data_IF_598141292849
#
_entry.id   IF_598141292849
#
_cell.length_a   1.000
_cell.length_b   1.000
_cell.length_c   1.000
_cell.angle_alpha   90.00
_cell.angle_beta   90.00
_cell.angle_gamma   90.00
#
_symmetry.space_group_name_H-M   'P 1'
#
loop_
_entity.id
_entity.type
_entity.pdbx_description
1 polymer ?
#
# COMPACT_ATOMS: atom_id res chain seq x y z
N UNK A 1 25.00 -9.70 -2.64
CA UNK A 1 23.85 -9.41 -3.95
C UNK A 1 22.91 -10.00 -2.99
N UNK A 2 22.66 -11.05 -2.42
CA UNK A 2 21.52 -11.69 -2.08
C UNK A 2 20.10 -10.84 -0.91
N UNK A 3 20.68 -9.86 -0.72
CA UNK A 3 19.46 -9.22 0.63
C UNK A 3 18.69 -8.24 -0.63
N UNK A 4 18.61 -7.99 -1.31
CA UNK A 4 18.25 -7.36 -2.73
C UNK A 4 16.79 -8.13 -3.26
N UNK A 5 17.05 -9.57 -3.43
CA UNK A 5 16.15 -10.23 -3.92
C UNK A 5 15.06 -10.43 -2.40
N UNK A 6 14.92 -10.19 -1.62
CA UNK A 6 14.20 -10.28 -0.57
C UNK A 6 13.37 -9.29 -0.57
N UNK A 7 13.77 -8.03 -1.07
CA UNK A 7 12.98 -7.22 -0.64
C UNK A 7 11.98 -6.98 -2.34
N UNK A 8 12.40 -7.50 -3.04
CA UNK A 8 11.61 -7.18 -4.19
C UNK A 8 10.69 -8.66 -4.46
N UNK A 9 11.13 -9.61 -3.74
CA UNK A 9 10.13 -11.21 -3.29
C UNK A 9 9.03 -10.30 -2.68
N UNK A 10 9.34 -9.51 -1.81
CA UNK A 10 8.38 -9.03 -0.73
C UNK A 10 7.46 -8.02 -1.34
N UNK A 11 8.08 -7.35 -2.70
CA UNK A 11 7.04 -6.39 -2.74
C UNK A 11 6.32 -7.03 -3.87
N UNK A 12 6.77 -8.04 -4.61
CA UNK A 12 5.80 -8.83 -5.86
C UNK A 12 4.71 -9.46 -4.90
N UNK A 13 5.24 -10.45 -3.98
CA UNK A 13 3.89 -11.12 -2.79
C UNK A 13 2.82 -9.63 -2.35
N UNK A 14 3.38 -8.70 -2.30
CA UNK A 14 2.57 -7.53 -1.73
C UNK A 14 1.87 -6.92 -3.21
N UNK A 15 1.81 -7.02 -4.33
CA UNK A 15 1.35 -6.79 -5.59
C UNK A 15 0.14 -8.06 -5.97
N UNK A 16 0.63 -9.30 -6.04
CA UNK A 16 -0.24 -10.79 -6.05
C UNK A 16 -1.40 -10.55 -5.20
N UNK A 17 -0.95 -10.24 -3.60
CA UNK A 17 -1.92 -10.39 -2.96
C UNK A 17 -2.75 -9.46 -3.15
N UNK A 18 -2.63 -8.11 -3.27
CA UNK A 18 -3.16 -6.64 -3.31
C UNK A 18 -4.14 -7.14 -4.96
N UNK A 19 -3.75 -7.58 -6.08
CA UNK A 19 -4.64 -8.13 -7.21
C UNK A 19 -5.32 -9.26 -6.94
N UNK A 20 -4.93 -9.97 -6.34
CA UNK A 20 -5.89 -11.52 -5.91
C UNK A 20 -6.99 -10.70 -5.17
N UNK A 21 -7.25 -9.92 -4.17
CA UNK A 21 -7.75 -9.41 -3.55
C UNK A 21 -8.96 -8.54 -3.70
N UNK A 22 -8.47 -7.86 -4.74
CA UNK A 22 -9.41 -6.65 -6.13
C UNK A 22 -10.21 -7.56 -6.95
N UNK A 23 -9.48 -8.68 -7.33
CA UNK A 23 -10.16 -9.84 -8.22
C UNK A 23 -11.48 -10.06 -7.16
N UNK A 24 -10.91 -11.00 -6.25
CA UNK A 24 -12.20 -11.54 -5.47
C UNK A 24 -13.12 -10.13 -5.00
N UNK A 25 -12.97 -9.00 -4.62
CA UNK A 25 -13.82 -8.16 -4.69
C UNK A 25 -14.84 -7.97 -5.58
N UNK A 26 -14.16 -8.07 -6.65
CA UNK A 26 -15.07 -7.52 -8.26
C UNK A 26 -15.94 -9.13 -8.34
N UNK A 27 -15.38 -10.39 -8.75
CA UNK A 27 -16.45 -11.17 -8.33
C UNK A 27 -17.45 -11.54 -7.80
N UNK A 28 -17.38 -11.00 -6.05
CA UNK A 28 -18.43 -11.03 -5.33
C UNK A 28 -19.27 -9.47 -5.31
N UNK A 29 -18.83 -8.88 -6.08
CA UNK A 29 -19.77 -7.82 -6.34
C UNK A 29 -20.73 -7.86 -7.57
N UNK A 30 -20.12 -8.87 -8.59
CA UNK A 30 -20.91 -9.13 -9.52
C UNK A 30 -21.97 -10.05 -9.56
N UNK A 31 -21.76 -11.14 -8.78
CA UNK A 31 -22.83 -11.95 -8.18
C UNK A 31 -24.25 -11.63 -7.73
N UNK A 32 -25.55 -11.02 -8.28
CA UNK A 32 -26.72 -10.75 -7.91
C UNK A 32 -27.21 -11.76 -7.54
N UNK A 33 -27.80 -11.98 -5.91
CA UNK A 33 -27.76 -13.54 -5.71
C UNK A 33 -28.38 -13.65 -4.35
N UNK A 34 -27.48 -13.29 -3.40
CA UNK A 34 -28.21 -13.20 -1.64
C UNK A 34 -27.67 -12.19 -1.06
N UNK A 35 -28.34 -10.90 -1.06
CA UNK A 35 -27.82 -9.81 -0.26
C UNK A 35 -27.70 -9.71 1.04
N UNK A 36 -27.94 -10.34 1.76
CA UNK A 36 -27.60 -10.56 3.36
C UNK A 36 -25.98 -11.30 3.39
N UNK A 37 -25.68 -12.37 2.81
CA UNK A 37 -24.24 -12.94 2.78
C UNK A 37 -23.28 -12.41 2.25
N UNK A 38 -23.47 -11.41 1.17
CA UNK A 38 -22.96 -10.57 0.16
C UNK A 38 -21.69 -9.53 1.37
N UNK A 39 -22.88 -9.05 2.16
CA UNK A 39 -22.35 -7.65 2.86
C UNK A 39 -20.96 -8.23 4.04
N UNK A 40 -21.07 -9.29 4.80
CA UNK A 40 -20.80 -9.58 5.86
C UNK A 40 -18.84 -10.04 5.14
N UNK A 41 -18.98 -10.61 3.92
CA UNK A 41 -17.70 -11.23 3.30
C UNK A 41 -17.44 -9.89 2.27
N UNK A 42 -17.83 -9.20 2.02
CA UNK A 42 -17.42 -7.74 0.81
C UNK A 42 -16.45 -7.10 2.19
N UNK A 43 -17.17 -6.99 3.39
CA UNK A 43 -16.78 -6.51 4.83
C UNK A 43 -15.22 -7.25 5.21
N UNK A 44 -15.49 -8.71 5.11
CA UNK A 44 -14.45 -9.45 5.74
C UNK A 44 -13.09 -8.94 4.37
N UNK A 45 -13.73 -8.91 3.42
CA UNK A 45 -12.49 -8.34 2.41
C UNK A 45 -11.39 -7.28 2.35
N UNK A 46 -12.70 -5.90 2.52
CA UNK A 46 -12.55 -4.87 2.51
C UNK A 46 -11.57 -4.82 4.26
N UNK A 47 -11.77 -6.04 5.40
CA UNK A 47 -10.61 -5.56 6.68
C UNK A 47 -9.62 -6.28 5.96
N UNK A 48 -9.73 -7.33 5.26
CA UNK A 48 -7.95 -8.25 4.95
C UNK A 48 -7.23 -6.80 4.16
N UNK A 49 -8.33 -6.26 3.48
CA UNK A 49 -7.61 -5.28 2.31
C UNK A 49 -6.73 -4.15 3.28
N UNK A 50 -7.79 -3.46 4.07
CA UNK A 50 -7.24 -2.67 4.98
C UNK A 50 -6.01 -2.59 5.98
N UNK A 51 -5.90 -3.66 6.29
CA UNK A 51 -4.70 -4.38 7.33
C UNK A 51 -3.41 -4.64 6.11
N UNK A 52 -3.58 -4.74 5.39
CA UNK A 52 -2.73 -5.22 4.01
C UNK A 52 -2.12 -3.95 3.61
N UNK A 53 -3.30 -2.59 2.85
CA UNK A 53 -2.94 -1.36 2.79
C UNK A 53 -1.88 -0.44 4.13
N UNK A 54 -2.69 -0.68 5.20
CA UNK A 54 -1.86 -0.22 6.36
C UNK A 54 -0.52 -0.28 6.06
N UNK A 55 -0.11 -1.95 6.26
CA UNK A 55 1.44 -2.48 6.41
C UNK A 55 2.20 -1.46 4.57
N UNK A 56 1.72 -1.62 3.73
CA UNK A 56 2.32 -0.62 2.42
C UNK A 56 2.49 0.34 2.82
N UNK A 57 1.65 1.39 3.31
CA UNK A 57 1.87 2.40 3.78
C UNK A 57 2.81 2.89 4.41
N UNK A 58 3.11 2.36 6.13
CA UNK A 58 3.77 2.27 6.62
C UNK A 58 5.13 1.98 6.26
N UNK A 59 4.97 0.75 5.00
CA UNK A 59 6.76 0.95 4.43
C UNK A 59 6.81 1.96 3.26
N UNK A 60 6.28 2.32 2.75
CA UNK A 60 6.40 3.75 2.10
C UNK A 60 6.51 4.95 2.82
N UNK A 61 5.77 5.33 4.30
CA UNK A 61 6.33 6.41 4.72
C UNK A 61 8.03 6.46 5.38
N UNK A 62 8.39 4.73 5.40
CA UNK A 62 9.92 4.92 5.86
C UNK A 62 10.86 5.07 4.71
N UNK A 63 10.15 5.09 3.63
CA UNK A 63 11.04 5.63 2.19
C UNK A 63 11.23 6.78 1.71
N UNK A 64 9.53 7.99 2.10
CA UNK A 64 9.54 8.78 2.02
C UNK A 64 10.49 9.75 3.47
N UNK A 65 10.44 9.03 4.84
CA UNK A 65 11.09 9.93 5.61
C UNK A 65 12.71 10.18 5.11
N UNK A 66 13.30 9.13 4.10
CA UNK A 66 14.44 9.14 3.52
C UNK A 66 14.70 10.11 2.60
N UNK A 67 13.65 10.80 2.00
CA UNK A 67 13.55 11.58 0.81
C UNK A 67 12.94 13.10 0.93
N UNK A 68 12.84 13.06 2.99
CA UNK A 68 12.72 14.48 3.51
C UNK A 68 13.63 15.06 3.85
N UNK A 69 14.56 14.17 3.86
CA UNK A 69 15.76 15.13 5.00
C UNK A 69 16.79 15.65 3.22
N UNK A 70 16.65 15.37 1.62
CA UNK A 70 17.40 15.88 0.42
C UNK A 70 16.16 17.13 0.48
N UNK A 71 14.85 16.74 0.63
CA UNK A 71 13.99 18.24 0.03
C UNK A 71 13.92 18.74 0.52
N UNK A 72 14.30 18.95 2.50
CA UNK A 72 13.92 20.29 3.54
C UNK A 72 15.43 20.27 3.27
N UNK A 73 16.49 19.97 3.09
CA UNK A 73 17.75 20.82 3.16
C UNK A 73 17.96 21.09 2.24
N UNK A 74 17.52 21.28 0.64
CA UNK A 74 17.44 22.00 -0.46
C UNK A 74 16.36 23.40 0.11
N UNK A 75 15.12 22.99 0.68
CA UNK A 75 14.46 24.21 0.81
C UNK A 75 15.19 25.13 1.68
N UNK A 76 15.58 24.75 2.70
CA UNK A 76 16.27 25.42 3.72
C UNK A 76 17.53 26.28 3.52
N UNK A 77 18.44 25.71 2.59
CA UNK A 77 19.78 26.77 1.84
C UNK A 77 19.15 27.46 0.79
N UNK A 78 17.76 27.60 0.08
CA UNK A 78 17.61 28.80 -0.24
C UNK A 78 17.02 29.54 0.05
N UNK A 79 16.68 29.58 1.20
CA UNK A 79 15.88 30.93 2.30
C UNK A 79 16.97 31.12 3.19
N UNK A 80 18.13 30.53 3.23
CA UNK A 80 19.03 31.64 3.98
C UNK A 80 20.34 32.25 3.16
N UNK A 81 19.94 32.21 1.84
CA UNK A 81 21.04 33.08 0.48
C UNK A 81 20.45 34.66 0.01
N UNK A 82 19.60 34.61 0.50
CA UNK A 82 18.56 35.79 0.84
C UNK A 82 17.87 36.69 1.99
N UNK A 83 19.56 37.39 2.85
CA UNK A 83 19.29 38.16 3.59
C UNK A 83 20.83 38.19 3.99
#
# INVERSE_FOLDING_TARGET
MMLQTLKQVKKIVVVIIGFTILLIGIVLFFLPGPSSIVIPIGLSILATEFLWAKRLLHKFKYRVNKTKEFVLTKIQNGYYTNN
#
